data_IF_243999183214
#
_entry.id   IF_243999183214
#
_cell.length_a   1.000
_cell.length_b   1.000
_cell.length_c   1.000
_cell.angle_alpha   90.00
_cell.angle_beta   90.00
_cell.angle_gamma   90.00
#
_symmetry.space_group_name_H-M   'P 1'
#
loop_
_entity.id
_entity.type
_entity.pdbx_description
1 polymer ?
#
# COMPACT_ATOMS: atom_id res chain seq x y z
N UNK A 1 -13.32 -53.33 -24.08
CA UNK A 1 -11.76 -52.77 -24.72
C UNK A 1 -11.99 -51.32 -24.75
N UNK A 2 -11.34 -50.58 -23.51
CA UNK A 2 -10.86 -49.01 -23.79
C UNK A 2 -9.83 -48.90 -24.23
N UNK A 3 -10.07 -48.62 -25.76
CA UNK A 3 -8.56 -48.18 -26.67
C UNK A 3 -7.20 -47.04 -25.81
N UNK A 4 -6.53 -47.67 -25.74
CA UNK A 4 -5.22 -47.60 -25.04
C UNK A 4 -4.96 -45.84 -25.78
N UNK A 5 -5.69 -45.07 -25.18
CA UNK A 5 -5.31 -43.80 -26.51
C UNK A 5 -4.19 -43.46 -26.68
N UNK A 6 -2.96 -43.60 -27.35
CA UNK A 6 -2.15 -43.63 -27.44
C UNK A 6 -1.15 -42.19 -27.49
N UNK A 7 -0.31 -42.30 -25.49
CA UNK A 7 0.17 -41.06 -25.31
C UNK A 7 0.47 -40.06 -26.00
N UNK A 8 0.24 -38.97 -26.34
CA UNK A 8 1.15 -37.73 -27.30
C UNK A 8 2.60 -38.26 -27.19
N UNK A 9 3.65 -38.38 -28.21
CA UNK A 9 4.97 -38.48 -28.09
C UNK A 9 5.49 -38.00 -26.82
N UNK A 10 5.76 -36.53 -26.36
CA UNK A 10 5.28 -36.03 -25.76
C UNK A 10 4.79 -36.20 -24.10
N UNK A 11 4.26 -36.51 -23.86
CA UNK A 11 3.47 -36.96 -22.72
C UNK A 11 3.92 -38.78 -22.26
N UNK A 12 4.46 -39.14 -22.73
CA UNK A 12 5.57 -40.08 -22.53
C UNK A 12 6.43 -40.25 -22.19
N UNK A 13 7.10 -39.12 -22.20
CA UNK A 13 8.24 -39.05 -20.99
C UNK A 13 8.25 -38.17 -20.01
N UNK A 14 7.05 -37.72 -19.51
CA UNK A 14 6.97 -36.67 -18.67
C UNK A 14 6.20 -37.93 -17.28
N UNK A 15 6.81 -37.73 -16.61
CA UNK A 15 6.07 -38.71 -15.10
C UNK A 15 4.97 -38.14 -14.98
N UNK A 16 3.99 -39.16 -14.25
CA UNK A 16 2.52 -39.28 -13.49
C UNK A 16 2.33 -37.51 -12.46
N UNK A 17 3.50 -38.02 -11.50
CA UNK A 17 3.87 -36.81 -10.55
C UNK A 17 3.77 -35.22 -11.49
N UNK A 18 4.81 -35.57 -12.34
CA UNK A 18 4.78 -34.04 -13.08
C UNK A 18 3.80 -33.60 -13.93
N UNK A 19 3.07 -34.62 -14.26
CA UNK A 19 1.69 -34.56 -15.04
C UNK A 19 0.67 -33.44 -14.39
N UNK A 20 1.39 -34.52 -12.94
CA UNK A 20 -0.40 -33.86 -11.98
C UNK A 20 -0.06 -32.32 -11.44
N UNK A 21 1.05 -32.05 -11.42
CA UNK A 21 1.33 -30.70 -10.85
C UNK A 21 1.25 -29.71 -12.27
N UNK A 22 1.63 -29.74 -13.50
CA UNK A 22 1.54 -28.96 -14.51
C UNK A 22 -0.18 -28.97 -15.05
N UNK A 23 -0.90 -29.73 -14.73
CA UNK A 23 -2.33 -29.96 -14.61
C UNK A 23 -2.83 -28.76 -13.72
N UNK A 24 -2.34 -29.15 -12.27
CA UNK A 24 -2.52 -28.29 -11.03
C UNK A 24 -2.39 -26.82 -11.60
N UNK A 25 -1.07 -26.27 -12.12
CA UNK A 25 -0.64 -25.23 -12.27
C UNK A 25 -1.51 -24.76 -13.83
N UNK A 26 -1.96 -25.18 -14.50
CA UNK A 26 -2.72 -24.75 -15.29
C UNK A 26 -4.21 -24.77 -14.96
N UNK A 27 -5.01 -25.14 -14.19
CA UNK A 27 -5.92 -24.73 -13.46
C UNK A 27 -5.95 -24.02 -12.51
N UNK A 28 -4.81 -23.60 -11.68
CA UNK A 28 -4.82 -22.29 -11.35
C UNK A 28 -4.78 -21.11 -11.93
N UNK A 29 -4.08 -21.43 -13.26
CA UNK A 29 -3.67 -20.29 -14.00
C UNK A 29 -5.26 -19.83 -14.88
N UNK A 30 -5.89 -20.58 -15.17
CA UNK A 30 -7.24 -20.76 -15.90
C UNK A 30 -8.26 -19.83 -14.91
N UNK A 31 -8.35 -20.26 -13.41
CA UNK A 31 -9.40 -20.05 -12.22
C UNK A 31 -8.94 -18.40 -11.40
N UNK A 32 -7.36 -18.75 -11.34
CA UNK A 32 -7.05 -17.77 -10.29
C UNK A 32 -6.39 -16.58 -10.83
N UNK A 33 -5.84 -16.65 -11.72
CA UNK A 33 -5.18 -15.45 -12.95
C UNK A 33 -5.78 -14.70 -14.23
N UNK A 34 -6.71 -13.83 -13.75
CA UNK A 34 -7.48 -13.20 -15.34
C UNK A 34 -6.52 -11.99 -15.45
N UNK A 35 -7.01 -12.14 -16.93
CA UNK A 35 -6.16 -10.87 -17.95
C UNK A 35 -6.95 -9.39 -17.45
N UNK A 36 -6.16 -8.39 -17.64
CA UNK A 36 -7.07 -7.59 -17.39
C UNK A 36 -7.07 -6.64 -15.80
N UNK A 37 -6.85 -8.06 -15.30
CA UNK A 37 -7.19 -7.54 -13.44
C UNK A 37 -5.85 -8.17 -12.85
N UNK A 38 -4.82 -9.42 -12.99
CA UNK A 38 -3.95 -9.85 -12.34
C UNK A 38 -2.75 -9.43 -13.55
N UNK A 39 -2.73 -9.79 -14.73
CA UNK A 39 -1.89 -9.25 -15.65
C UNK A 39 -2.42 -8.57 -16.87
N UNK A 40 -1.24 -7.94 -17.69
CA UNK A 40 -1.80 -7.59 -19.29
C UNK A 40 -1.11 -8.35 -19.72
N UNK A 41 -1.81 -8.74 -21.52
CA UNK A 41 -0.25 -9.37 -22.24
C UNK A 41 0.29 -7.79 -23.20
N UNK A 42 1.02 -7.41 -23.10
CA UNK A 42 1.94 -6.76 -23.78
C UNK A 42 3.40 -6.88 -24.89
N UNK A 43 2.97 -6.92 -25.72
CA UNK A 43 4.10 -7.12 -26.77
C UNK A 43 4.75 -8.27 -26.85
N UNK A 44 3.86 -9.72 -26.71
CA UNK A 44 3.83 -10.54 -26.56
C UNK A 44 4.45 -11.45 -25.38
N UNK A 45 4.33 -10.57 -24.31
CA UNK A 45 4.61 -11.28 -22.98
C UNK A 45 4.02 -10.76 -21.94
N UNK A 46 3.66 -11.56 -21.30
CA UNK A 46 3.03 -11.78 -19.77
C UNK A 46 3.07 -10.43 -18.76
N UNK A 47 2.66 -9.53 -18.57
CA UNK A 47 3.20 -8.56 -17.45
C UNK A 47 2.23 -8.35 -16.65
N UNK A 48 3.16 -9.14 -14.77
CA UNK A 48 1.63 -8.64 -13.69
C UNK A 48 1.33 -6.93 -13.42
N UNK A 49 0.27 -7.57 -12.84
CA UNK A 49 -0.65 -6.01 -12.54
C UNK A 49 -0.04 -6.38 -11.09
N UNK A 50 0.18 -5.43 -10.34
CA UNK A 50 0.23 -5.49 -8.86
C UNK A 50 -1.12 -4.85 -8.15
N UNK A 51 -1.86 -5.11 -7.66
CA UNK A 51 -3.31 -5.71 -7.52
C UNK A 51 -3.37 -4.07 -6.46
N UNK A 52 -2.84 -3.70 -5.87
CA UNK A 52 -2.67 -2.79 -4.51
C UNK A 52 -2.73 -1.31 -5.71
N UNK A 53 -1.65 -1.10 -6.73
CA UNK A 53 -1.56 -0.05 -7.01
C UNK A 53 -1.75 -0.06 -9.27
N UNK A 54 -2.32 -0.94 -9.28
CA UNK A 54 -2.65 -1.14 -10.53
C UNK A 54 -1.52 -0.94 -11.42
N UNK A 55 -0.17 -1.41 -11.13
CA UNK A 55 1.13 -0.53 -11.87
C UNK A 55 1.92 -2.12 -12.17
N UNK A 56 2.40 -1.80 -13.98
CA UNK A 56 3.16 -2.92 -14.38
C UNK A 56 3.98 -3.21 -13.90
N UNK A 57 4.46 -4.32 -13.51
CA UNK A 57 5.18 -4.65 -12.63
C UNK A 57 6.49 -5.44 -13.51
N UNK A 58 7.36 -4.84 -14.51
CA UNK A 58 7.84 -5.29 -15.90
C UNK A 58 9.11 -5.98 -15.32
N UNK A 59 9.46 -7.03 -16.02
CA UNK A 59 10.60 -8.14 -15.05
C UNK A 59 10.10 -8.98 -14.05
N UNK A 60 8.69 -8.42 -13.50
CA UNK A 60 8.26 -9.50 -12.58
C UNK A 60 8.09 -10.73 -13.25
N UNK A 61 8.29 -12.53 -13.07
CA UNK A 61 7.75 -13.27 -12.76
C UNK A 61 6.82 -14.30 -12.05
N UNK A 62 5.54 -14.91 -12.05
CA UNK A 62 5.20 -15.49 -10.98
C UNK A 62 6.14 -16.79 -10.83
N UNK A 63 6.12 -17.61 -10.15
CA UNK A 63 7.24 -18.47 -9.29
C UNK A 63 6.33 -19.87 -9.65
N UNK A 64 7.27 -21.25 -9.49
CA UNK A 64 6.53 -22.77 -9.28
C UNK A 64 6.16 -22.57 -10.80
N UNK A 65 6.16 -22.23 -11.89
CA UNK A 65 5.47 -22.67 -13.20
C UNK A 65 4.48 -21.52 -13.53
N UNK A 66 3.74 -21.00 -12.41
CA UNK A 66 2.04 -20.21 -12.93
C UNK A 66 2.55 -19.35 -13.52
N UNK A 67 3.82 -18.49 -14.29
CA UNK A 67 4.15 -18.00 -15.71
C UNK A 67 4.32 -18.44 -16.56
N UNK A 68 4.68 -19.54 -16.87
CA UNK A 68 4.69 -20.17 -18.11
C UNK A 68 2.92 -21.11 -18.23
N UNK A 69 2.32 -21.46 -17.20
CA UNK A 69 1.30 -22.08 -17.54
C UNK A 69 0.44 -20.27 -18.14
N UNK A 70 0.41 -19.21 -17.15
CA UNK A 70 -0.47 -18.25 -18.04
C UNK A 70 -0.09 -17.66 -19.19
N UNK A 71 1.30 -18.14 -19.84
CA UNK A 71 2.07 -17.72 -21.25
C UNK A 71 1.29 -18.60 -21.91
N UNK A 72 1.36 -19.99 -21.37
CA UNK A 72 0.72 -21.50 -22.33
C UNK A 72 -0.61 -21.09 -21.89
N UNK A 73 -1.97 -20.44 -21.56
CA UNK A 73 -2.77 -20.34 -21.68
C UNK A 73 -3.50 -18.92 -22.14
N UNK A 74 -2.09 -17.64 -22.21
CA UNK A 74 -2.35 -16.82 -23.34
C UNK A 74 -1.68 -17.20 -24.37
N UNK A 75 -1.18 -18.49 -25.14
CA UNK A 75 -0.60 -18.82 -26.52
C UNK A 75 0.57 -18.38 -26.67
N UNK A 76 1.04 -17.57 -25.67
CA UNK A 76 2.52 -17.03 -25.76
C UNK A 76 3.73 -18.25 -25.89
N UNK A 77 4.69 -17.62 -26.94
CA UNK A 77 5.70 -18.57 -26.45
C UNK A 77 5.91 -18.84 -24.57
N UNK A 78 6.95 -19.86 -24.16
CA UNK A 78 6.46 -20.18 -22.85
C UNK A 78 8.49 -19.47 -22.60
N UNK A 79 8.35 -18.74 -21.60
CA UNK A 79 9.81 -18.68 -21.24
C UNK A 79 10.26 -19.40 -20.26
N UNK A 80 11.71 -20.01 -20.15
CA UNK A 80 12.18 -20.45 -19.63
C UNK A 80 12.30 -20.31 -18.26
N UNK A 81 12.33 -21.13 -17.18
CA UNK A 81 11.84 -21.03 -15.55
C UNK A 81 13.24 -20.33 -15.10
N UNK A 82 12.44 -19.17 -14.21
CA UNK A 82 13.38 -18.58 -13.62
C UNK A 82 13.97 -18.79 -12.18
N UNK A 83 15.20 -19.64 -12.60
CA UNK A 83 15.81 -20.39 -11.54
C UNK A 83 16.43 -18.87 -10.39
N UNK A 84 16.01 -19.41 -9.08
CA UNK A 84 16.63 -18.49 -8.12
C UNK A 84 18.20 -18.35 -7.59
N UNK A 85 19.38 -17.70 -8.15
CA UNK A 85 20.62 -17.79 -8.39
C UNK A 85 21.04 -17.33 -6.64
N UNK A 86 19.91 -16.59 -6.08
CA UNK A 86 20.40 -16.20 -5.17
C UNK A 86 18.81 -15.52 -4.00
N UNK A 87 18.83 -15.16 -2.81
CA UNK A 87 18.20 -14.85 -1.94
C UNK A 87 18.58 -14.69 -0.63
N UNK A 88 18.07 -13.11 -0.32
CA UNK A 88 18.28 -12.36 1.24
C UNK A 88 17.18 -11.81 1.58
N UNK A 89 16.86 -11.70 2.62
CA UNK A 89 15.62 -10.73 3.08
C UNK A 89 16.33 -9.52 3.39
N UNK A 90 15.17 -8.50 3.47
CA UNK A 90 15.80 -6.93 3.89
C UNK A 90 16.44 -7.12 5.64
N UNK A 91 15.90 -7.47 6.32
CA UNK A 91 16.48 -7.70 7.46
C UNK A 91 18.00 -8.28 7.29
N UNK A 92 18.05 -9.39 6.73
CA UNK A 92 19.45 -9.91 6.98
C UNK A 92 20.31 -9.47 6.16
N UNK A 93 19.92 -8.85 4.91
CA UNK A 93 20.92 -7.66 3.88
C UNK A 93 21.36 -6.73 5.24
N UNK A 94 20.34 -6.07 5.74
CA UNK A 94 21.15 -4.99 6.87
C UNK A 94 21.77 -5.28 7.78
N UNK A 95 21.83 -6.94 8.42
CA UNK A 95 22.53 -7.21 9.46
C UNK A 95 23.81 -7.94 9.39
N UNK A 96 24.20 -7.53 8.09
CA UNK A 96 25.38 -7.99 7.83
C UNK A 96 26.16 -6.38 7.54
N UNK A 97 26.08 -5.78 8.16
CA UNK A 97 26.66 -4.05 7.82
C UNK A 97 26.62 -4.26 9.60
N UNK A 98 28.40 -3.96 9.60
CA UNK A 98 29.31 -3.63 11.17
C UNK A 98 28.81 -2.46 11.61
N UNK A 99 28.01 -1.33 10.96
CA UNK A 99 27.40 0.03 11.69
C UNK A 99 26.27 0.04 10.89
N UNK A 100 25.18 0.33 12.10
CA UNK A 100 23.89 0.95 11.27
C UNK A 100 23.25 1.77 11.88
N UNK A 101 22.54 2.51 11.09
CA UNK A 101 21.83 3.87 11.40
C UNK A 101 20.77 4.25 10.91
N UNK A 102 19.83 4.76 11.13
CA UNK A 102 18.81 5.34 10.40
C UNK A 102 18.10 6.36 11.14
N UNK A 103 16.82 7.29 10.15
CA UNK A 103 16.40 8.26 10.32
C UNK A 103 15.30 8.15 10.05
N UNK A 104 14.10 8.58 11.24
CA UNK A 104 12.80 8.38 10.47
C UNK A 104 11.67 9.38 11.42
N UNK A 105 10.56 10.27 11.48
CA UNK A 105 9.71 10.82 12.15
C UNK A 105 8.49 9.89 12.71
N UNK A 106 8.20 8.47 12.69
CA UNK A 106 7.80 7.83 13.30
C UNK A 106 7.76 6.39 13.70
N UNK A 107 9.03 5.79 14.23
CA UNK A 107 9.87 4.83 14.22
C UNK A 107 9.62 4.55 15.77
N UNK A 108 9.08 5.63 16.97
CA UNK A 108 9.09 5.52 18.39
C UNK A 108 8.22 4.44 18.92
N UNK A 109 7.02 4.12 18.44
CA UNK A 109 6.34 2.95 18.97
C UNK A 109 6.64 1.69 18.74
N UNK A 110 7.92 1.44 17.50
CA UNK A 110 8.04 0.33 17.16
C UNK A 110 9.67 0.20 17.19
N UNK A 111 10.35 0.60 18.37
CA UNK A 111 11.52 0.42 19.02
C UNK A 111 12.25 -0.89 19.72
N UNK A 112 11.14 -1.54 19.96
CA UNK A 112 10.90 -2.89 20.68
C UNK A 112 11.26 -3.98 19.17
N UNK A 113 10.80 -3.99 18.45
CA UNK A 113 10.80 -4.40 17.22
C UNK A 113 12.71 -4.20 16.70
N UNK A 114 12.94 -2.91 16.34
CA UNK A 114 14.28 -2.29 16.19
C UNK A 114 14.61 -3.03 16.90
N UNK A 115 14.90 -3.00 18.25
CA UNK A 115 15.92 -3.79 18.85
C UNK A 115 16.07 -4.93 19.06
N UNK A 116 14.96 -5.87 18.60
CA UNK A 116 15.06 -7.18 18.53
C UNK A 116 16.01 -7.83 17.66
N UNK A 117 14.97 -6.83 16.10
CA UNK A 117 15.79 -7.16 14.76
C UNK A 117 17.12 -7.18 14.50
N UNK A 118 17.51 -5.78 14.64
CA UNK A 118 18.17 -4.95 14.49
C UNK A 118 19.63 -4.37 15.32
N UNK A 119 19.25 -4.90 16.77
CA UNK A 119 20.03 -4.33 17.50
C UNK A 119 20.24 -3.10 18.25
N UNK A 120 18.84 -2.24 17.38
CA UNK A 120 19.30 -1.02 16.98
C UNK A 120 18.50 -0.14 18.32
N UNK A 121 18.91 0.78 19.05
CA UNK A 121 18.17 1.48 19.96
C UNK A 121 17.60 2.92 19.43
N UNK A 122 15.87 3.36 19.77
CA UNK A 122 15.15 4.41 19.42
C UNK A 122 15.35 5.18 20.32
N UNK A 123 15.88 6.33 19.45
CA UNK A 123 15.97 7.97 20.40
C UNK A 123 15.43 9.06 19.56
N UNK A 124 14.20 9.40 20.23
CA UNK A 124 13.32 10.66 20.01
C UNK A 124 14.13 12.10 19.94
N UNK A 125 14.72 12.75 18.96
CA UNK A 125 14.75 14.31 18.40
C UNK A 125 13.75 15.11 18.84
N UNK A 126 14.09 16.38 19.73
CA UNK A 126 13.23 17.06 20.04
C UNK A 126 12.82 18.20 18.75
N UNK A 127 12.29 17.89 18.73
CA UNK A 127 11.55 19.38 16.95
C UNK A 127 12.14 20.59 17.16
N UNK A 128 12.91 21.45 16.35
CA UNK A 128 13.68 22.55 16.61
C UNK A 128 12.44 24.02 16.82
N UNK A 129 11.42 23.11 16.83
CA UNK A 129 9.95 24.45 16.74
C UNK A 129 9.04 23.39 17.36
N UNK A 130 8.33 23.86 18.29
CA UNK A 130 6.75 23.21 18.66
C UNK A 130 6.25 23.02 17.27
N UNK A 131 5.36 22.03 16.94
CA UNK A 131 3.58 21.71 16.36
C UNK A 131 2.96 22.44 16.53
N UNK A 132 2.25 23.84 15.86
CA UNK A 132 1.01 24.37 15.99
C UNK A 132 -0.19 23.74 14.88
N UNK A 133 -0.11 22.42 14.82
CA UNK A 133 -1.06 21.88 14.08
C UNK A 133 -2.51 21.18 14.97
N UNK A 134 -3.38 21.51 14.15
CA UNK A 134 -4.90 21.52 14.46
C UNK A 134 -5.61 19.65 14.33
N UNK A 135 -5.86 19.08 14.65
CA UNK A 135 -6.65 17.87 14.90
C UNK A 135 -7.96 18.45 14.45
N UNK A 136 -8.49 18.36 13.61
CA UNK A 136 -10.03 18.77 13.20
C UNK A 136 -10.69 17.33 13.61
N UNK A 137 -12.34 17.36 14.35
CA UNK A 137 -12.81 16.25 14.51
C UNK A 137 -12.98 15.82 13.09
N UNK A 138 -12.87 14.37 13.63
CA UNK A 138 -12.77 13.10 12.28
C UNK A 138 -14.66 12.91 11.86
N UNK A 139 -14.78 12.80 10.89
CA UNK A 139 -15.65 12.82 9.88
C UNK A 139 -16.42 11.06 9.67
N UNK A 140 -17.29 10.27 10.21
CA UNK A 140 -17.32 8.81 9.74
C UNK A 140 -19.10 9.24 8.61
N UNK A 141 -18.64 8.21 7.90
CA UNK A 141 -20.14 8.11 6.91
C UNK A 141 -20.00 6.99 6.40
N UNK A 142 -21.78 6.69 6.26
CA UNK A 142 -22.43 5.58 6.33
C UNK A 142 -21.36 4.31 4.88
N UNK A 143 -21.05 5.50 3.57
CA UNK A 143 -20.62 5.20 2.64
C UNK A 143 -19.60 5.80 2.18
N UNK A 144 -18.42 4.92 1.68
CA UNK A 144 -17.12 5.69 0.96
C UNK A 144 -17.71 6.66 0.00
N UNK A 145 -19.00 6.49 -0.78
CA UNK A 145 -19.68 8.30 -1.77
C UNK A 145 -20.04 8.99 -0.79
N UNK A 146 -20.65 8.79 -0.18
CA UNK A 146 -21.20 9.61 0.88
C UNK A 146 -19.74 10.50 1.98
N UNK A 147 -18.70 9.85 2.04
CA UNK A 147 -17.20 10.16 2.55
C UNK A 147 -16.78 11.36 1.45
N UNK A 148 -16.47 10.64 0.24
CA UNK A 148 -16.04 11.18 -1.01
C UNK A 148 -16.73 12.68 -1.17
N UNK A 149 -18.39 12.92 -1.32
CA UNK A 149 -18.75 13.84 -1.43
C UNK A 149 -18.48 14.98 -0.18
N UNK A 150 -18.58 14.28 0.79
CA UNK A 150 -18.42 15.52 2.08
C UNK A 150 -16.73 16.39 1.87
N UNK A 151 -15.86 14.79 1.65
CA UNK A 151 -14.18 15.43 1.12
C UNK A 151 -14.44 16.72 0.05
N UNK A 152 -15.24 16.85 -0.85
CA UNK A 152 -15.10 17.48 -2.34
C UNK A 152 -15.82 18.88 -1.25
N UNK A 153 -16.45 18.62 -0.74
CA UNK A 153 -17.07 19.86 -0.42
C UNK A 153 -16.55 20.89 0.99
N UNK A 154 -15.17 19.92 1.72
CA UNK A 154 -14.03 20.63 2.77
C UNK A 154 -13.54 21.47 1.85
N UNK A 155 -13.03 20.55 0.74
CA UNK A 155 -11.91 21.09 -0.20
C UNK A 155 -12.12 22.15 -1.00
N UNK A 156 -13.84 22.44 -1.59
CA UNK A 156 -14.49 23.44 -2.16
C UNK A 156 -14.17 24.59 -1.39
N UNK A 157 -14.85 24.36 0.19
CA UNK A 157 -14.89 25.71 1.41
C UNK A 157 -13.69 25.70 1.56
N UNK A 158 -12.27 25.20 1.39
CA UNK A 158 -11.24 25.38 1.91
C UNK A 158 -10.29 26.15 1.11
N UNK A 159 -10.51 25.65 -0.26
CA UNK A 159 -9.86 26.52 -1.64
C UNK A 159 -9.92 27.46 -1.61
N UNK A 160 -11.88 27.97 -1.43
CA UNK A 160 -12.22 29.26 -1.62
C UNK A 160 -11.42 30.26 -1.15
N UNK A 161 -10.84 29.98 -0.05
CA UNK A 161 -10.21 30.91 0.71
C UNK A 161 -8.71 31.10 0.45
N UNK A 162 -8.21 30.27 -0.45
CA UNK A 162 -7.12 30.29 -1.16
C UNK A 162 -5.66 29.49 0.14
N UNK A 163 -6.52 29.01 0.60
CA UNK A 163 -6.22 27.83 1.50
C UNK A 163 -5.71 26.49 0.44
N UNK A 164 -3.61 25.97 1.02
CA UNK A 164 -3.78 24.83 0.30
C UNK A 164 -4.37 23.52 0.85
N UNK A 165 -4.35 22.75 -0.04
CA UNK A 165 -5.06 21.13 0.47
C UNK A 165 -4.17 20.35 0.12
N UNK A 166 -4.03 19.28 0.84
CA UNK A 166 -3.39 17.85 0.23
C UNK A 166 -4.03 17.07 0.95
N UNK A 167 -4.60 15.96 -0.07
CA UNK A 167 -5.78 14.97 -0.02
C UNK A 167 -4.85 13.58 0.29
N UNK A 168 -4.65 12.74 0.96
CA UNK A 168 -3.91 11.49 1.12
C UNK A 168 -5.24 10.02 0.67
N UNK A 169 -4.88 9.44 -0.48
CA UNK A 169 -5.76 8.36 -0.41
C UNK A 169 -4.96 7.46 -0.37
N UNK A 170 -5.77 5.99 -0.13
CA UNK A 170 -4.83 4.66 -0.39
C UNK A 170 -4.29 4.01 -1.71
N UNK A 171 -5.51 4.33 -2.92
CA UNK A 171 -5.36 3.46 -4.06
C UNK A 171 -4.66 4.80 -4.65
N UNK A 172 -4.80 4.35 -6.35
CA UNK A 172 -4.55 5.10 -7.45
C UNK A 172 -6.24 5.24 -7.52
N UNK A 173 -7.17 4.13 -8.02
CA UNK A 173 -8.02 4.01 -8.45
C UNK A 173 -9.33 5.28 -7.13
N UNK A 174 -9.05 5.41 -6.27
CA UNK A 174 -9.60 6.21 -5.36
C UNK A 174 -9.21 7.74 -5.30
N UNK A 175 -8.06 8.19 -5.51
CA UNK A 175 -7.53 9.06 -6.28
C UNK A 175 -8.09 9.67 -7.63
N UNK A 176 -8.06 8.82 -8.62
CA UNK A 176 -9.00 8.93 -9.79
C UNK A 176 -10.22 9.24 -9.75
N UNK A 177 -10.96 8.63 -9.01
CA UNK A 177 -12.49 8.97 -8.56
C UNK A 177 -12.63 10.05 -7.47
N UNK A 178 -11.56 10.56 -6.79
CA UNK A 178 -11.58 11.98 -6.12
C UNK A 178 -11.60 13.03 -7.29
N UNK A 179 -10.25 12.64 -8.38
CA UNK A 179 -9.83 13.65 -9.12
C UNK A 179 -11.44 13.84 -10.17
N UNK A 180 -12.02 13.14 -10.33
CA UNK A 180 -13.05 13.38 -11.34
C UNK A 180 -14.35 14.12 -10.51
N UNK A 181 -14.55 13.86 -9.29
CA UNK A 181 -15.18 14.87 -8.31
C UNK A 181 -14.93 16.21 -8.22
N UNK A 182 -13.40 16.86 -8.47
CA UNK A 182 -13.08 17.69 -8.20
C UNK A 182 -13.10 18.28 -9.72
N UNK A 183 -12.81 17.60 -10.32
CA UNK A 183 -13.22 18.34 -11.67
C UNK A 183 -14.71 18.93 -11.88
N UNK A 184 -15.56 18.04 -11.58
CA UNK A 184 -17.00 18.25 -11.86
C UNK A 184 -17.69 19.81 -11.04
N UNK A 185 -16.65 19.31 -9.39
CA UNK A 185 -16.72 20.51 -9.07
C UNK A 185 -16.13 22.01 -9.24
N UNK A 186 -15.25 21.72 -10.50
CA UNK A 186 -14.72 22.73 -11.20
C UNK A 186 -13.26 23.43 -10.16
N UNK A 187 -12.58 22.16 -9.25
CA UNK A 187 -12.03 22.80 -8.56
C UNK A 187 -10.83 22.42 -8.90
N UNK A 188 -9.53 23.10 -8.84
CA UNK A 188 -8.24 22.83 -10.37
C UNK A 188 -7.14 22.07 -9.35
N UNK A 189 -7.05 20.49 -9.62
CA UNK A 189 -6.02 20.10 -8.36
C UNK A 189 -4.86 19.20 -9.36
N UNK A 190 -4.33 18.88 -8.83
CA UNK A 190 -2.93 17.92 -9.33
C UNK A 190 -3.17 16.18 -8.60
N UNK A 191 -3.00 15.45 -9.30
CA UNK A 191 -3.08 13.99 -9.00
C UNK A 191 -1.12 13.50 -8.58
N UNK A 192 -1.36 12.57 -8.11
CA UNK A 192 0.16 12.38 -7.52
C UNK A 192 0.18 10.72 -7.52
N UNK A 193 0.43 9.92 -8.70
CA UNK A 193 0.65 8.34 -8.43
C UNK A 193 1.84 7.70 -8.18
N UNK A 194 2.86 8.50 -7.81
CA UNK A 194 4.12 7.50 -7.75
C UNK A 194 4.90 7.29 -9.47
N UNK A 195 3.92 7.35 -10.43
CA UNK A 195 4.72 7.35 -11.90
C UNK A 195 6.09 7.93 -11.78
N UNK A 196 5.98 8.90 -11.65
CA UNK A 196 7.05 9.95 -12.44
C UNK A 196 8.25 10.70 -11.19
N UNK A 197 9.23 10.37 -10.73
CA UNK A 197 9.73 10.87 -9.41
C UNK A 197 9.88 12.04 -9.39
N UNK A 198 10.77 12.67 -10.47
CA UNK A 198 11.14 13.80 -10.61
C UNK A 198 9.91 14.88 -10.84
N UNK A 199 9.38 14.65 -11.91
CA UNK A 199 8.14 15.61 -11.61
C UNK A 199 7.16 15.44 -11.04
N UNK A 200 6.86 14.82 -10.05
CA UNK A 200 6.39 14.71 -8.82
C UNK A 200 6.93 15.70 -7.38
N UNK A 201 8.49 15.33 -7.74
CA UNK A 201 8.90 15.99 -6.53
C UNK A 201 8.75 17.87 -7.01
N UNK A 202 8.94 18.05 -8.14
CA UNK A 202 8.47 19.93 -7.95
C UNK A 202 7.09 19.94 -7.90
N UNK A 203 5.86 19.12 -8.06
CA UNK A 203 4.25 19.64 -7.65
C UNK A 203 4.30 19.18 -6.14
N UNK A 204 5.05 18.76 -5.43
CA UNK A 204 4.81 18.24 -4.07
C UNK A 204 5.37 19.61 -3.23
N UNK A 205 6.65 19.93 -3.62
CA UNK A 205 7.43 21.14 -3.74
C UNK A 205 6.37 22.44 -3.48
N UNK A 206 5.70 22.74 -5.06
CA UNK A 206 5.07 23.72 -5.08
C UNK A 206 3.15 23.26 -4.27
N UNK A 207 2.79 22.38 -3.81
CA UNK A 207 1.60 21.99 -3.36
C UNK A 207 1.48 22.86 -1.97
N UNK A 208 2.62 23.80 -0.94
CA UNK A 208 2.18 24.95 -0.27
C UNK A 208 1.65 26.13 -0.44
N UNK A 209 1.64 26.13 -1.83
CA UNK A 209 1.26 27.56 -2.37
C UNK A 209 -0.31 27.97 -2.11
N UNK A 210 -0.37 29.28 -2.10
CA UNK A 210 -2.27 29.61 -2.23
C UNK A 210 -2.71 28.88 -3.38
N UNK A 211 -3.79 28.47 -2.70
CA UNK A 211 -5.12 27.87 -3.96
C UNK A 211 -4.85 26.05 -4.11
N UNK A 212 -3.61 26.12 -3.70
CA UNK A 212 -3.42 24.43 -4.70
C UNK A 212 -4.21 23.57 -4.03
N UNK A 213 -4.48 22.51 -4.47
CA UNK A 213 -5.12 21.08 -4.32
C UNK A 213 -4.45 19.99 -5.09
N UNK A 214 -3.80 19.24 -4.15
CA UNK A 214 -2.83 18.19 -4.33
C UNK A 214 -3.41 16.69 -3.89
N UNK A 215 -4.06 16.10 -4.82
CA UNK A 215 -4.17 14.28 -4.24
C UNK A 215 -3.01 13.90 -4.40
N UNK A 216 -2.57 13.26 -3.39
CA UNK A 216 -1.27 11.96 -3.54
C UNK A 216 -1.97 10.86 -2.67
N UNK A 217 -1.30 9.99 -3.42
CA UNK A 217 -1.27 8.36 -2.93
C UNK A 217 -0.15 7.82 -2.20
N UNK A 218 -0.34 7.33 -0.60
CA UNK A 218 0.43 6.94 0.27
C UNK A 218 2.04 7.26 -0.23
N UNK A 219 2.78 6.52 -1.01
CA UNK A 219 3.73 6.63 -1.50
C UNK A 219 4.57 7.68 -2.16
N UNK A 220 3.19 8.77 -3.03
CA UNK A 220 4.00 9.82 -3.60
C UNK A 220 4.54 11.30 -2.90
N UNK A 221 5.66 11.99 -3.24
CA UNK A 221 6.12 12.72 -2.99
C UNK A 221 6.68 12.22 -1.38
N UNK A 222 7.01 11.21 -1.20
CA UNK A 222 8.18 10.66 -0.15
C UNK A 222 9.45 11.54 -0.66
N UNK A 223 10.63 11.81 0.89
CA UNK A 223 11.39 12.45 0.48
C UNK A 223 11.34 14.14 0.16
N UNK A 224 9.88 15.00 -0.30
CA UNK A 224 10.11 15.89 -1.14
C UNK A 224 9.27 17.27 0.36
N UNK A 225 9.77 18.06 0.65
CA UNK A 225 9.34 19.01 1.67
C UNK A 225 8.06 19.78 1.49
N UNK A 226 7.17 19.86 1.69
CA UNK A 226 6.22 20.94 1.25
C UNK A 226 6.26 22.22 2.04
N UNK A 227 7.02 23.30 2.25
CA UNK A 227 7.12 24.56 2.50
C UNK A 227 6.05 25.85 1.76
N UNK A 228 5.34 26.57 3.10
CA UNK A 228 4.21 27.06 3.18
C UNK A 228 5.04 28.02 1.87
N UNK A 229 4.00 28.54 1.18
CA UNK A 229 4.34 29.84 0.03
C UNK A 229 4.01 31.40 0.89
N UNK A 230 3.99 32.38 0.53
CA UNK A 230 3.81 33.35 0.94
C UNK A 230 2.69 33.67 1.26
N UNK A 231 2.18 34.72 2.50
CA UNK A 231 0.60 34.25 2.68
C UNK A 231 -0.15 33.36 3.17
N UNK A 232 0.09 32.01 3.34
CA UNK A 232 -0.33 30.87 3.34
C UNK A 232 -0.54 30.84 5.24
N UNK A 233 0.73 31.08 5.55
CA UNK A 233 0.69 31.17 7.43
C UNK A 233 -0.69 31.51 8.08
N UNK A 234 -0.89 32.80 7.71
CA UNK A 234 -1.94 33.51 7.95
C UNK A 234 -3.05 32.94 7.19
N UNK A 235 -3.40 31.98 6.45
CA UNK A 235 -4.70 31.43 5.73
C UNK A 235 -4.91 30.10 6.59
N UNK A 236 -3.81 29.69 7.67
CA UNK A 236 -3.70 28.39 8.58
C UNK A 236 -2.36 27.60 8.30
N UNK A 237 -2.08 27.99 7.58
CA UNK A 237 -1.06 26.90 6.75
C UNK A 237 -1.31 25.81 6.22
N UNK A 238 -0.95 24.34 5.47
CA UNK A 238 -1.59 23.06 4.96
C UNK A 238 -2.53 22.89 5.61
N UNK A 239 -3.89 22.30 4.95
CA UNK A 239 -4.80 21.88 5.19
C UNK A 239 -4.97 20.04 4.99
N UNK A 240 -4.53 19.13 5.31
CA UNK A 240 -4.36 17.71 5.10
C UNK A 240 -5.58 17.07 5.43
N UNK A 241 -6.17 16.29 4.36
CA UNK A 241 -7.48 15.45 4.36
C UNK A 241 -6.72 13.55 4.59
N UNK A 242 -7.15 13.18 5.32
CA UNK A 242 -6.81 11.64 5.03
C UNK A 242 -8.05 10.94 4.77
N UNK A 243 -8.05 10.49 3.63
CA UNK A 243 -9.75 9.41 3.10
C UNK A 243 -9.63 8.28 4.10
N UNK A 244 -9.26 7.93 4.33
CA UNK A 244 -8.75 6.53 5.08
C UNK A 244 -7.78 6.42 5.85
N UNK A 245 -7.91 5.52 6.53
CA UNK A 245 -7.01 4.32 7.71
C UNK A 245 -6.01 4.17 6.64
N UNK A 246 -4.60 4.02 6.80
CA UNK A 246 -3.92 3.34 6.59
C UNK A 246 -3.59 1.68 7.28
N UNK A 247 -2.99 0.72 6.87
CA UNK A 247 -2.86 -0.92 7.71
C UNK A 247 -2.20 -0.58 8.99
N UNK A 248 -1.28 0.56 8.99
CA UNK A 248 -0.14 1.25 10.11
C UNK A 248 -0.97 2.84 10.21
N UNK A 249 -1.05 3.04 11.47
CA UNK A 249 -1.33 4.16 12.22
C UNK A 249 -0.21 4.75 11.93
N UNK A 250 1.17 4.32 11.69
CA UNK A 250 2.79 5.21 11.48
C UNK A 250 2.78 5.90 10.32
N UNK A 251 1.90 5.14 8.94
CA UNK A 251 1.37 5.34 7.68
C UNK A 251 0.71 7.13 7.83
N UNK A 252 -0.46 6.92 8.87
CA UNK A 252 -1.48 8.17 8.45
C UNK A 252 -0.29 8.70 9.43
N UNK A 253 0.14 8.76 10.59
CA UNK A 253 1.17 9.59 11.20
C UNK A 253 2.18 10.73 9.97
N UNK A 254 2.59 9.98 9.46
CA UNK A 254 3.75 10.76 7.72
C UNK A 254 2.71 11.25 7.18
N UNK A 255 1.37 11.09 6.72
CA UNK A 255 0.65 11.82 5.73
C UNK A 255 0.36 13.04 6.80
N UNK A 256 -0.06 13.12 7.95
CA UNK A 256 -0.30 13.83 9.12
C UNK A 256 1.11 14.94 9.54
N UNK A 257 1.75 14.51 9.31
CA UNK A 257 3.34 14.96 9.35
C UNK A 257 3.75 15.64 8.46
N UNK A 258 3.15 16.00 7.17
CA UNK A 258 3.33 17.21 6.11
C UNK A 258 2.49 18.42 6.21
N UNK A 259 2.19 18.74 7.17
CA UNK A 259 1.29 19.69 7.39
C UNK A 259 1.81 20.40 9.33
N UNK A 260 2.10 21.40 9.16
CA UNK A 260 3.01 21.91 10.61
C UNK A 260 4.09 21.74 10.93
N UNK A 261 4.86 21.88 9.87
CA UNK A 261 6.46 21.99 10.12
C UNK A 261 6.72 23.52 10.98
N UNK A 262 8.65 22.93 10.99
CA UNK A 262 8.95 24.35 11.61
C UNK A 262 7.93 25.01 12.72
N UNK A 263 7.10 24.42 13.14
CA UNK A 263 6.44 25.35 14.13
C UNK A 263 5.23 25.97 12.88
N UNK A 264 4.86 25.63 11.69
CA UNK A 264 4.08 26.64 11.02
C UNK A 264 2.46 26.09 11.54
N UNK A 265 1.48 26.58 11.26
CA UNK A 265 0.02 26.05 11.69
C UNK A 265 0.12 24.96 10.00
N UNK A 266 -0.93 24.45 10.63
CA UNK A 266 -1.65 23.77 9.93
C UNK A 266 -2.85 22.88 10.31
N UNK A 267 -3.66 22.27 9.57
CA UNK A 267 -4.66 20.85 10.35
C UNK A 267 -4.99 19.77 9.69
N UNK A 268 -5.49 18.97 10.23
CA UNK A 268 -5.61 17.85 9.22
C UNK A 268 -7.29 17.11 10.01
N UNK A 269 -7.80 16.76 9.41
CA UNK A 269 -9.33 15.55 9.08
C UNK A 269 -9.06 14.91 8.54
N UNK A 270 -9.48 13.02 9.81
CA UNK A 270 -9.94 12.25 9.00
C UNK A 270 -11.31 12.62 8.77
N UNK A 271 -11.17 11.71 7.15
CA UNK A 271 -12.96 11.05 6.76
C UNK A 271 -12.87 9.65 6.87
N UNK A 272 -13.61 8.90 7.26
CA UNK A 272 -13.95 7.65 7.53
C UNK A 272 -15.72 7.28 7.13
N UNK A 273 -15.54 6.08 6.35
CA UNK A 273 -16.85 5.20 5.94
C UNK A 273 -16.66 3.66 6.21
N UNK A 274 -18.10 3.46 6.99
CA UNK A 274 -18.38 2.34 7.46
C UNK A 274 -17.93 1.06 6.48
N UNK A 275 -17.71 1.45 5.18
CA UNK A 275 -17.58 0.13 4.08
C UNK A 275 -15.85 0.86 3.89
N UNK A 276 -15.08 1.35 4.72
CA UNK A 276 -13.66 1.23 4.37
C UNK A 276 -12.89 -0.26 4.76
N UNK A 277 -11.95 -0.66 3.90
CA UNK A 277 -11.04 -1.73 3.68
C UNK A 277 -10.47 -2.16 5.58
N UNK A 278 -10.16 -1.22 5.71
CA UNK A 278 -9.26 -1.16 7.23
C UNK A 278 -10.74 -1.91 7.94
N UNK A 279 -12.06 -1.67 8.30
CA UNK A 279 -12.77 -2.50 9.27
C UNK A 279 -13.13 -4.05 8.76
N UNK A 280 -13.00 -3.85 7.28
CA UNK A 280 -12.78 -5.71 7.02
C UNK A 280 -11.76 -6.59 7.15
N UNK A 281 -10.74 -5.78 7.10
CA UNK A 281 -9.50 -6.22 7.38
C UNK A 281 -8.93 -5.99 9.02
N UNK A 282 -9.92 -5.40 9.74
CA UNK A 282 -9.49 -5.50 11.61
C UNK A 282 -10.56 -5.99 11.93
N UNK A 283 -11.80 -6.42 11.59
CA UNK A 283 -12.45 -7.02 12.27
C UNK A 283 -13.40 -8.26 11.59
N UNK A 284 -13.92 -9.04 12.34
CA UNK A 284 -14.80 -10.39 11.47
C UNK A 284 -15.81 -9.92 10.44
N UNK A 285 -15.56 -10.91 9.69
CA UNK A 285 -16.61 -10.66 8.34
C UNK A 285 -17.80 -10.39 8.58
N UNK A 286 -18.43 -10.91 9.90
CA UNK A 286 -19.99 -10.96 10.44
C UNK A 286 -19.90 -9.34 10.84
N UNK A 287 -19.51 -8.67 11.41
CA UNK A 287 -19.15 -7.50 12.32
C UNK A 287 -18.83 -6.50 11.08
N UNK A 288 -17.56 -6.89 9.82
CA UNK A 288 -17.65 -6.05 8.70
C UNK A 288 -18.99 -5.60 8.41
N UNK A 289 -19.38 -6.83 7.84
CA UNK A 289 -20.59 -6.51 6.94
C UNK A 289 -21.99 -6.36 7.65
N UNK A 290 -21.95 -6.24 9.27
CA UNK A 290 -22.92 -5.51 9.99
C UNK A 290 -22.81 -4.03 10.00
N UNK A 291 -21.76 -3.30 10.36
CA UNK A 291 -21.61 -1.82 9.98
C UNK A 291 -21.49 -1.30 8.55
N UNK A 292 -21.72 -2.16 7.19
CA UNK A 292 -21.52 -1.52 5.77
C UNK A 292 -23.01 -1.78 6.01
N UNK A 293 -23.62 -2.35 5.95
CA UNK A 293 -25.23 -2.60 5.74
C UNK A 293 -25.82 -1.78 7.24
N UNK A 294 -24.98 -1.39 8.28
CA UNK A 294 -26.01 -0.07 9.04
C UNK A 294 -25.45 1.29 7.95
N UNK A 295 -24.98 1.23 7.37
CA UNK A 295 -23.91 2.80 7.11
C UNK A 295 -24.67 2.56 5.43
N UNK A 296 -25.04 1.62 5.12
CA UNK A 296 -25.98 1.54 3.39
C UNK A 296 -27.23 2.24 4.01
N UNK A 297 -27.81 1.65 5.17
CA UNK A 297 -29.07 2.38 5.32
C UNK A 297 -29.47 3.48 5.90
N UNK A 298 -28.61 4.14 6.11
CA UNK A 298 -28.36 5.67 6.64
C UNK A 298 -27.16 6.95 6.25
N UNK A 299 -27.99 8.26 5.91
CA UNK A 299 -27.24 8.93 5.72
C UNK A 299 -26.78 9.66 6.44
N UNK A 300 -26.79 9.33 8.04
CA UNK A 300 -26.27 10.35 9.11
C UNK A 300 -25.12 10.23 9.16
N UNK A 301 -24.46 10.93 9.77
CA UNK A 301 -22.96 10.84 9.76
C UNK A 301 -23.00 9.66 11.65
N UNK A 302 -21.63 9.26 11.64
CA UNK A 302 -21.68 8.31 12.67
C UNK A 302 -19.86 8.25 13.32
N UNK A 303 -20.00 9.78 13.73
CA UNK A 303 -18.42 10.06 14.38
C UNK A 303 -18.34 10.02 15.35
N UNK A 304 -19.32 9.00 16.69
CA UNK A 304 -18.95 8.20 17.61
C UNK A 304 -18.57 7.43 17.45
N UNK A 305 -18.46 6.41 16.00
CA UNK A 305 -17.80 4.97 15.47
C UNK A 305 -16.13 5.24 15.38
N UNK A 306 -15.83 6.39 15.46
CA UNK A 306 -14.37 6.54 15.32
C UNK A 306 -13.32 5.52 16.03
N UNK A 307 -13.96 5.39 17.15
CA UNK A 307 -12.61 4.50 17.69
C UNK A 307 -12.96 3.05 17.10
N UNK A 308 -13.71 2.58 16.88
CA UNK A 308 -13.82 1.24 16.10
C UNK A 308 -12.65 1.43 14.72
N UNK A 309 -12.52 2.29 13.92
CA UNK A 309 -11.66 2.22 13.26
C UNK A 309 -10.16 2.36 13.65
N UNK A 310 -9.88 2.33 15.09
CA UNK A 310 -8.33 3.01 15.73
C UNK A 310 -8.38 1.05 16.31
N UNK A 311 -9.54 0.55 16.39
CA UNK A 311 -9.24 -0.81 17.24
C UNK A 311 -8.76 -1.61 15.80
N UNK A 312 -9.71 -1.90 15.15
CA UNK A 312 -9.23 -2.56 13.60
C UNK A 312 -7.50 -2.07 13.03
N UNK A 313 -7.64 -0.93 13.21
CA UNK A 313 -6.15 -0.89 12.78
C UNK A 313 -5.60 -1.36 13.80
N UNK A 314 -5.33 -1.37 15.00
CA UNK A 314 -4.49 -2.09 15.94
C UNK A 314 -4.15 -3.55 15.69
N UNK A 315 -5.81 -4.27 15.65
CA UNK A 315 -5.97 -5.37 14.90
C UNK A 315 -4.95 -5.75 13.75
N UNK A 316 -5.41 -5.25 12.54
CA UNK A 316 -4.04 -5.33 11.38
C UNK A 316 -2.81 -5.35 12.15
N UNK A 317 -2.19 -4.13 12.33
CA UNK A 317 -1.35 -4.12 12.94
C UNK A 317 -0.56 -4.97 13.88
N UNK A 318 -1.34 -5.72 14.49
CA UNK A 318 -0.85 -6.90 15.60
C UNK A 318 -0.84 -8.17 14.57
N UNK A 319 -1.94 -7.90 14.01
CA UNK A 319 -1.48 -9.34 12.57
C UNK A 319 -0.51 -9.73 12.01
N UNK A 320 0.04 -8.28 11.41
CA UNK A 320 0.94 -7.87 10.83
C UNK A 320 2.21 -7.86 11.35
N UNK A 321 2.42 -7.82 12.88
CA UNK A 321 3.55 -8.06 13.35
C UNK A 321 3.20 -9.50 13.84
N UNK A 322 2.57 -10.30 14.03
CA UNK A 322 2.93 -11.80 14.02
C UNK A 322 3.39 -12.35 12.66
N UNK A 323 2.72 -12.07 11.78
CA UNK A 323 3.05 -12.38 10.01
C UNK A 323 4.63 -12.63 9.88
N UNK A 324 5.33 -10.99 10.34
CA UNK A 324 6.52 -11.04 10.47
C UNK A 324 7.34 -11.87 11.37
N UNK A 325 7.35 -11.96 12.56
CA UNK A 325 7.68 -12.93 13.43
C UNK A 325 7.86 -14.33 12.95
N UNK A 326 6.79 -14.30 12.41
CA UNK A 326 6.40 -16.08 11.92
C UNK A 326 7.39 -16.83 10.66
N UNK A 327 7.74 -15.25 9.47
CA UNK A 327 8.60 -15.28 8.33
C UNK A 327 9.54 -15.48 8.65
N UNK A 328 10.54 -14.55 10.22
CA UNK A 328 11.52 -14.42 10.42
C UNK A 328 12.31 -15.45 11.09
N UNK A 329 11.02 -16.39 12.11
CA UNK A 329 11.59 -17.64 12.53
C UNK A 329 11.42 -18.99 11.41
N UNK A 330 11.00 -18.78 10.47
CA UNK A 330 10.76 -19.67 9.42
C UNK A 330 12.18 -19.61 8.84
N UNK A 331 12.54 -18.10 8.37
CA UNK A 331 13.76 -17.50 7.18
C UNK A 331 14.76 -18.21 8.16
N UNK A 332 14.54 -18.27 10.01
CA UNK A 332 15.20 -18.45 10.25
C UNK A 332 16.46 -19.83 10.34
N UNK A 333 15.01 -20.95 10.73
CA UNK A 333 14.94 -22.21 10.15
C UNK A 333 15.17 -22.91 9.03
N UNK A 334 15.24 -21.82 8.04
CA UNK A 334 15.49 -22.32 6.72
C UNK A 334 17.23 -22.51 6.54
N UNK A 335 17.89 -21.22 6.99
CA UNK A 335 19.08 -21.22 6.78
C UNK A 335 20.01 -21.89 7.79
N UNK A 336 19.47 -22.45 9.27
CA UNK A 336 20.03 -23.47 9.51
C UNK A 336 19.74 -25.08 9.39
N UNK A 337 19.25 -25.05 8.58
CA UNK A 337 18.69 -26.56 7.73
C UNK A 337 19.96 -26.58 6.72
N UNK A 338 19.94 -25.54 5.82
CA UNK A 338 20.65 -25.46 4.77
C UNK A 338 22.35 -25.32 5.52
N UNK A 339 23.33 -24.61 6.62
CA UNK A 339 24.14 -24.34 7.13
C UNK A 339 23.57 -26.42 7.56
N UNK A 340 23.69 -26.80 7.78
CA UNK A 340 23.47 -28.15 8.39
C UNK A 340 23.57 -29.14 6.93
N UNK A 341 23.14 -29.30 5.97
CA UNK A 341 23.36 -29.56 4.79
C UNK A 341 24.69 -29.38 3.94
N UNK A 342 25.73 -28.56 4.75
CA UNK A 342 26.84 -27.89 4.07
C UNK A 342 26.41 -26.75 2.90
N UNK A 343 25.04 -26.38 2.78
CA UNK A 343 24.46 -25.84 1.86
C UNK A 343 24.81 -24.06 2.21
N UNK A 344 25.10 -23.03 1.16
CA UNK A 344 24.88 -21.89 1.62
C UNK A 344 23.77 -21.29 1.33
N UNK A 345 22.99 -20.64 2.27
CA UNK A 345 21.99 -20.04 3.03
C UNK A 345 21.38 -18.69 1.90
N UNK A 346 22.25 -18.41 0.82
CA UNK A 346 22.15 -17.56 0.56
C UNK A 346 22.09 -17.71 -1.17
N UNK A 347 22.94 -19.06 -1.40
CA UNK A 347 23.47 -19.18 -2.73
C UNK A 347 22.81 -20.25 -3.53
N UNK A 348 22.63 -21.22 -2.14
CA UNK A 348 21.60 -22.23 -2.70
C UNK A 348 20.02 -22.50 -2.38
N UNK A 349 19.73 -21.31 -2.84
CA UNK A 349 18.28 -21.26 -2.65
C UNK A 349 16.59 -22.37 -3.29
N UNK A 350 17.79 -23.04 -4.11
CA UNK A 350 16.77 -24.01 -4.46
C UNK A 350 16.13 -25.27 -3.88
#
# INVERSE_FOLDING_TARGET
>A
AARAASRPAVIRTVDMIEMYEQVERAIQALRFFQRDRHYVVRDGEVVIVDEFTGRLAEGRRWREGIHQAVEAKEHLEISPPTEQAARVTVQDFFRRYPHMAGMTGTIARSGAELRQIYSLDVCEIPTHRPPRRRQLPDAVFGSSAAKFQAVVREIEKVHATGRPVLVGTRSIDKSEALSQLLDAAGVPHQVLNAHHIASEAEIVAAAGRKGKVTIATNMAGRGTDIKLGPGVEELGGLHVICTELHDSARIDRQLIGRCGRQGDPGSFRQYLALDDDILTNGLSADTAAHYAALGAQSEKRFDQLAALFAQAQAAVEKQHAQQRRMLMHVEDERKRMHTRMGLDPYLDAA
#
